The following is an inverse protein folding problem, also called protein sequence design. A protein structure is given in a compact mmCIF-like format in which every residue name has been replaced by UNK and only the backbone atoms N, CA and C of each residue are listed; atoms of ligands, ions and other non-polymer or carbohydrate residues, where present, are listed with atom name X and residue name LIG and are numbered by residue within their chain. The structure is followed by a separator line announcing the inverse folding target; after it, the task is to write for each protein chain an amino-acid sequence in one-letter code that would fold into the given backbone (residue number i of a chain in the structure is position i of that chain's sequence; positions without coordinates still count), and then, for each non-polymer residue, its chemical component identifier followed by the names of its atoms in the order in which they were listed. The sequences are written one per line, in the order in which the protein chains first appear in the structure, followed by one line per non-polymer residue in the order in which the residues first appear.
data_IF_928897500914
#
_entry.id   IF_928897500914
#
_cell.length_a   1.000
_cell.length_b   1.000
_cell.length_c   1.000
_cell.angle_alpha   90.00
_cell.angle_beta   90.00
_cell.angle_gamma   90.00
#
_symmetry.space_group_name_H-M   'P 1'
#
loop_
_entity.id
_entity.type
_entity.pdbx_description
1 polymer ?
#
# COMPACT_ATOMS: atom_id res chain seq x y z
N UNK A 1 -0.66 2.24 3.77
CA UNK A 1 -0.90 2.35 5.08
C UNK A 1 0.38 1.00 6.22
N UNK A 2 0.14 0.77 6.98
CA UNK A 2 0.57 -0.44 7.40
C UNK A 2 0.05 -1.25 8.71
N UNK A 3 0.50 -2.20 9.65
CA UNK A 3 -0.01 -3.38 10.29
C UNK A 3 0.77 -3.45 11.49
N UNK A 4 0.02 -3.25 12.63
CA UNK A 4 0.97 -3.89 14.30
C UNK A 4 0.86 -5.51 14.09
N UNK A 5 2.25 -5.81 13.19
CA UNK A 5 2.34 -7.66 13.24
C UNK A 5 3.32 -7.69 13.79
N UNK A 6 3.17 -9.20 14.54
CA UNK A 6 4.01 -9.92 15.31
C UNK A 6 5.15 -10.69 14.46
N UNK A 7 5.16 -11.18 13.53
CA UNK A 7 5.97 -11.59 12.44
C UNK A 7 4.94 -11.89 11.19
N UNK A 8 5.38 -12.16 9.87
CA UNK A 8 5.28 -13.60 8.93
C UNK A 8 6.61 -13.93 9.01
N UNK A 9 6.14 -15.72 8.91
CA UNK A 9 7.33 -16.83 9.12
C UNK A 9 7.23 -16.87 7.55
N UNK A 10 6.06 -17.34 6.87
CA UNK A 10 6.05 -17.87 5.69
C UNK A 10 7.78 -17.40 4.98
N UNK A 11 7.78 -19.30 4.02
CA UNK A 11 9.09 -19.67 3.56
C UNK A 11 8.79 -20.67 2.87
N UNK A 12 8.75 -20.22 1.21
CA UNK A 12 8.41 -21.14 0.46
C UNK A 12 8.98 -22.04 0.57
N UNK A 13 10.77 -21.88 1.05
CA UNK A 13 10.84 -23.47 0.88
C UNK A 13 11.03 -24.53 1.95
N UNK A 14 10.08 -24.36 3.10
CA UNK A 14 10.07 -24.94 4.26
C UNK A 14 8.80 -26.04 3.36
N UNK A 15 8.11 -25.92 2.31
CA UNK A 15 6.75 -26.64 1.84
C UNK A 15 5.90 -27.16 2.92
N UNK A 16 5.58 -25.58 3.43
CA UNK A 16 4.59 -26.28 4.59
C UNK A 16 2.69 -26.21 3.85
N UNK A 17 1.83 -26.92 4.13
CA UNK A 17 0.78 -27.04 3.56
C UNK A 17 -0.17 -26.06 4.07
N UNK A 18 0.08 -26.13 5.43
CA UNK A 18 -1.08 -25.15 6.25
C UNK A 18 -0.60 -25.52 7.56
N UNK A 19 -1.72 -25.08 8.75
CA UNK A 19 -1.66 -25.17 10.52
C UNK A 19 -2.35 -25.90 10.90
N UNK A 20 -1.78 -25.86 11.94
CA UNK A 20 -2.51 -26.87 13.21
C UNK A 20 -2.39 -26.43 14.09
N UNK A 21 -3.65 -26.26 14.74
CA UNK A 21 -4.03 -25.29 16.11
C UNK A 21 -3.87 -26.21 17.34
N UNK A 22 -2.65 -26.81 17.87
CA UNK A 22 -2.91 -27.48 19.14
C UNK A 22 -3.39 -27.07 20.07
N UNK A 23 -4.40 -28.10 21.32
CA UNK A 23 -5.32 -28.14 22.45
C UNK A 23 -4.07 -27.26 23.27
N UNK A 24 -4.64 -26.13 23.96
CA UNK A 24 -4.11 -25.82 24.87
C UNK A 24 -2.81 -24.67 24.99
N UNK A 25 -3.15 -24.47 23.40
CA UNK A 25 -1.89 -23.50 23.52
C UNK A 25 -2.38 -21.86 22.81
N UNK A 26 -1.44 -21.07 23.43
CA UNK A 26 -2.02 -19.25 22.76
C UNK A 26 -1.60 -19.14 21.31
N UNK A 27 -3.10 -18.54 20.87
CA UNK A 27 -3.11 -18.13 19.45
C UNK A 27 -2.20 -16.89 19.28
N UNK A 28 -1.38 -16.92 18.02
CA UNK A 28 -0.94 -15.07 18.23
C UNK A 28 -1.34 -14.68 16.33
N UNK A 29 -1.23 -13.68 16.17
CA UNK A 29 -1.45 -12.76 14.96
C UNK A 29 -0.73 -14.41 13.86
N UNK A 30 0.69 -13.82 14.17
CA UNK A 30 1.49 -14.50 13.65
C UNK A 30 1.15 -15.90 12.72
N UNK A 31 0.39 -16.44 13.52
CA UNK A 31 -0.08 -17.76 13.06
C UNK A 31 -1.21 -17.90 11.75
N UNK A 32 -2.18 -16.51 11.89
CA UNK A 32 -3.28 -16.19 11.15
C UNK A 32 -2.56 -15.80 9.92
N UNK A 33 -1.97 -15.23 10.09
CA UNK A 33 -0.45 -14.20 8.72
C UNK A 33 0.31 -15.04 8.36
N UNK A 34 0.31 -16.16 9.03
CA UNK A 34 1.07 -16.90 8.21
C UNK A 34 0.39 -18.34 7.25
N UNK A 35 -0.57 -18.73 7.90
CA UNK A 35 -1.88 -19.17 6.79
C UNK A 35 -1.99 -18.76 5.78
N UNK A 36 -2.52 -17.28 5.82
CA UNK A 36 -3.08 -16.50 4.78
C UNK A 36 -1.80 -16.04 3.55
N UNK A 37 -0.50 -16.39 4.02
CA UNK A 37 0.41 -16.00 2.95
C UNK A 37 0.94 -17.63 2.28
N UNK A 38 0.95 -18.50 3.04
CA UNK A 38 0.44 -19.45 2.15
C UNK A 38 -0.26 -20.55 1.32
N UNK A 39 -1.27 -19.84 1.67
CA UNK A 39 -2.47 -19.98 0.64
C UNK A 39 -2.23 -18.84 -0.37
N UNK A 40 -2.28 -17.99 -0.30
CA UNK A 40 -2.13 -16.64 -1.42
C UNK A 40 -0.84 -17.15 -2.30
N UNK A 41 0.37 -17.72 -1.65
CA UNK A 41 1.65 -18.31 -2.62
C UNK A 41 1.08 -19.47 -3.40
N UNK A 42 0.27 -20.12 -2.33
CA UNK A 42 -0.38 -21.38 -3.38
C UNK A 42 -1.15 -21.26 -4.20
N UNK A 43 -2.14 -20.11 -4.13
CA UNK A 43 -2.90 -19.61 -5.41
C UNK A 43 -2.44 -18.89 -6.32
N UNK A 44 -1.21 -18.13 -6.13
CA UNK A 44 -0.48 -17.71 -7.44
C UNK A 44 0.11 -19.13 -7.83
N UNK A 45 0.76 -19.54 -7.51
CA UNK A 45 1.26 -20.47 -8.16
C UNK A 45 0.54 -21.45 -8.85
N UNK A 46 -0.79 -21.77 -8.34
CA UNK A 46 -1.23 -22.87 -8.90
C UNK A 46 -2.11 -22.26 -10.24
N UNK A 47 -2.27 -20.48 -10.08
CA UNK A 47 -2.68 -19.66 -11.41
C UNK A 47 -1.31 -19.52 -12.30
N UNK A 48 -0.44 -19.57 -11.95
CA UNK A 48 0.85 -19.17 -12.71
C UNK A 48 0.75 -20.91 -13.86
N UNK A 49 0.96 -21.86 -12.90
CA UNK A 49 1.52 -22.78 -13.41
C UNK A 49 0.05 -23.61 -14.13
N UNK A 50 -1.13 -23.59 -14.12
CA UNK A 50 -2.24 -23.47 -14.60
C UNK A 50 -2.50 -22.61 -16.39
N UNK A 51 -1.92 -21.22 -16.24
CA UNK A 51 -2.76 -20.67 -17.06
C UNK A 51 -1.27 -20.00 -18.06
N UNK A 52 -0.10 -20.10 -17.52
CA UNK A 52 1.08 -20.16 -18.31
C UNK A 52 1.48 -18.56 -18.24
N UNK A 53 0.78 -17.61 -17.16
CA UNK A 53 1.61 -16.01 -17.37
C UNK A 53 0.23 -15.60 -17.34
N UNK A 54 0.04 -13.86 -17.95
CA UNK A 54 -0.95 -13.57 -17.99
C UNK A 54 -2.31 -13.49 -18.65
N UNK A 55 -3.02 -13.71 -18.19
CA UNK A 55 -4.56 -14.34 -18.66
C UNK A 55 -5.92 -13.60 -18.05
N UNK A 56 -6.51 -13.35 -19.60
CA UNK A 56 -8.02 -12.59 -19.16
C UNK A 56 -8.85 -14.02 -19.52
N UNK A 57 -9.52 -14.36 -17.99
CA UNK A 57 -10.33 -15.83 -18.26
C UNK A 57 -11.37 -15.95 -19.37
N UNK A 58 -11.71 -17.23 -20.24
CA UNK A 58 -12.70 -16.90 -21.10
C UNK A 58 -13.99 -16.58 -20.98
N UNK A 59 -14.45 -16.99 -19.79
CA UNK A 59 -15.74 -16.58 -19.09
C UNK A 59 -16.19 -15.53 -18.99
N UNK A 60 -15.36 -14.26 -19.16
CA UNK A 60 -15.44 -12.69 -18.96
C UNK A 60 -14.40 -12.67 -20.10
N UNK A 61 -14.65 -12.73 -21.49
CA UNK A 61 -13.43 -12.32 -22.67
C UNK A 61 -13.74 -10.96 -22.75
N UNK A 62 -14.18 -10.14 -21.95
CA UNK A 62 -14.15 -8.65 -21.91
C UNK A 62 -13.07 -8.03 -20.93
N UNK A 63 -12.97 -8.82 -20.32
CA UNK A 63 -12.34 -8.48 -18.93
C UNK A 63 -11.17 -7.69 -18.93
N UNK A 64 -11.34 -6.35 -18.53
CA UNK A 64 -9.88 -5.18 -19.15
C UNK A 64 -9.75 -5.02 -20.33
N UNK A 65 -10.80 -5.52 -21.29
CA UNK A 65 -10.73 -4.73 -22.50
C UNK A 65 -10.86 -3.46 -22.89
N UNK A 66 -9.62 -3.10 -23.93
CA UNK A 66 -9.50 -1.14 -23.63
C UNK A 66 -10.12 -1.36 -25.39
N UNK A 67 -11.42 -0.45 -25.06
CA UNK A 67 -11.72 0.28 -26.28
C UNK A 67 -11.30 1.59 -26.56
N UNK A 68 -10.80 2.48 -27.34
CA UNK A 68 -10.16 3.74 -27.65
C UNK A 68 -11.26 4.64 -28.68
N UNK A 69 -12.04 5.53 -28.27
CA UNK A 69 -13.04 6.35 -28.97
C UNK A 69 -13.08 7.68 -29.14
N UNK A 70 -12.29 8.63 -29.80
CA UNK A 70 -12.96 9.90 -29.45
C UNK A 70 -11.64 10.80 -28.38
N UNK A 71 -10.43 10.45 -28.23
CA UNK A 71 -9.56 10.40 -27.23
C UNK A 71 -10.08 10.16 -26.03
N UNK A 72 -11.04 9.21 -25.62
CA UNK A 72 -11.25 8.71 -24.42
C UNK A 72 -10.98 6.81 -24.56
N UNK A 73 -10.60 6.01 -23.28
CA UNK A 73 -10.75 5.03 -23.07
C UNK A 73 -11.51 4.10 -22.33
N UNK A 74 -12.03 3.52 -22.49
CA UNK A 74 -13.26 2.75 -21.46
C UNK A 74 -12.53 1.14 -21.43
N UNK A 75 -12.93 1.03 -20.32
CA UNK A 75 -12.12 -0.51 -19.51
C UNK A 75 -13.53 -1.51 -19.20
N UNK A 76 -13.19 -2.47 -20.05
CA UNK A 76 -14.13 -3.54 -20.02
C UNK A 76 -14.43 -4.75 -18.39
N UNK A 77 -15.78 -4.57 -18.17
CA UNK A 77 -15.73 -5.28 -16.82
C UNK A 77 -15.38 -6.72 -16.63
N UNK A 78 -14.67 -7.20 -15.62
CA UNK A 78 -14.27 -8.81 -15.83
C UNK A 78 -12.78 -8.92 -15.36
N UNK A 79 -12.39 -9.91 -15.36
CA UNK A 79 -11.22 -10.13 -14.24
C UNK A 79 -9.81 -10.62 -15.15
N UNK A 80 -8.62 -9.74 -14.80
CA UNK A 80 -7.43 -10.60 -15.69
C UNK A 80 -6.55 -11.30 -14.14
N UNK A 81 -5.66 -12.05 -14.68
CA UNK A 81 -4.93 -12.75 -14.00
C UNK A 81 -3.42 -12.22 -13.99
N UNK A 82 -2.64 -11.30 -13.68
CA UNK A 82 -1.51 -11.08 -13.44
C UNK A 82 -0.31 -11.38 -12.60
N UNK A 83 0.59 -12.34 -13.15
CA UNK A 83 1.68 -12.79 -12.47
C UNK A 83 0.48 -13.89 -11.27
N UNK A 84 -0.31 -14.47 -11.89
CA UNK A 84 -1.02 -15.04 -10.60
C UNK A 84 -1.87 -14.53 -9.54
N UNK A 85 -1.77 -13.21 -9.49
CA UNK A 85 -2.93 -12.59 -8.67
C UNK A 85 -3.96 -11.76 -9.80
N UNK A 86 -5.16 -11.91 -9.29
CA UNK A 86 -6.24 -12.20 -9.56
C UNK A 86 -6.97 -10.58 -9.03
N UNK A 87 -6.61 -9.56 -10.69
CA UNK A 87 -7.61 -8.11 -10.86
C UNK A 87 -8.89 -8.35 -11.17
N UNK A 88 -10.06 -8.00 -10.48
CA UNK A 88 -11.06 -7.45 -10.75
C UNK A 88 -11.79 -6.18 -10.93
N UNK A 89 -12.20 -6.10 -12.13
CA UNK A 89 -12.92 -4.78 -12.83
C UNK A 89 -14.37 -5.30 -12.50
N UNK A 90 -15.23 -4.46 -11.40
CA UNK A 90 -16.55 -4.88 -11.29
C UNK A 90 -17.56 -4.11 -12.21
N UNK A 91 -17.04 -3.29 -13.24
CA UNK A 91 -17.63 -2.55 -14.15
C UNK A 91 -18.35 -1.06 -13.80
N UNK A 92 -19.00 -0.47 -14.54
CA UNK A 92 -19.48 0.96 -14.35
C UNK A 92 -21.94 0.38 -13.86
N UNK A 93 -22.27 1.19 -13.40
CA UNK A 93 -23.98 0.50 -13.61
C UNK A 93 -24.26 0.86 -14.68
N UNK A 94 -25.31 0.31 -14.49
CA UNK A 94 -26.54 -0.23 -13.65
C UNK A 94 -25.87 -1.69 -13.25
N UNK A 95 -25.75 -1.79 -12.14
CA UNK A 95 -25.40 -3.16 -11.62
C UNK A 95 -26.39 -4.27 -11.50
N UNK A 96 -26.05 -5.47 -11.60
CA UNK A 96 -26.70 -7.03 -12.02
C UNK A 96 -25.96 -8.30 -11.71
N UNK A 97 -26.74 -9.08 -10.62
CA UNK A 97 -26.99 -9.89 -9.90
C UNK A 97 -25.68 -11.81 -11.17
N UNK A 98 -24.43 -11.43 -10.45
CA UNK A 98 -23.76 -12.32 -11.07
C UNK A 98 -23.67 -13.87 -10.12
N UNK A 99 -24.89 -14.97 -10.17
CA UNK A 99 -25.42 -15.80 -9.94
C UNK A 99 -23.81 -16.83 -9.34
N UNK A 100 -22.71 -16.97 -10.32
CA UNK A 100 -21.54 -17.71 -10.30
C UNK A 100 -20.43 -17.37 -8.82
N UNK A 101 -20.65 -16.09 -8.78
CA UNK A 101 -19.68 -15.62 -7.37
C UNK A 101 -20.86 -14.97 -6.41
N UNK A 102 -22.34 -15.10 -6.56
CA UNK A 102 -22.94 -14.69 -5.96
C UNK A 102 -23.07 -12.73 -5.28
N UNK A 103 -22.93 -12.52 -6.48
CA UNK A 103 -22.13 -10.27 -5.60
C UNK A 103 -23.01 -9.93 -6.90
N UNK A 104 -23.05 -8.58 -6.67
CA UNK A 104 -23.91 -7.73 -7.73
C UNK A 104 -22.15 -7.31 -8.66
N UNK A 105 -22.33 -6.91 -9.70
CA UNK A 105 -21.78 -6.42 -11.09
C UNK A 105 -22.21 -5.70 -11.27
N UNK A 106 -21.20 -4.50 -11.79
CA UNK A 106 -21.69 -3.42 -13.02
C UNK A 106 -21.68 -4.23 -14.29
N UNK A 107 -22.76 -3.72 -14.83
CA UNK A 107 -22.84 -3.83 -16.37
C UNK A 107 -22.28 -3.10 -17.68
N UNK A 108 -21.91 -1.77 -17.23
CA UNK A 108 -21.06 -1.35 -18.60
C UNK A 108 -19.25 -0.82 -17.90
N UNK A 109 -18.96 -0.59 -19.05
CA UNK A 109 -17.37 -0.56 -19.22
C UNK A 109 -17.25 0.64 -18.45
N UNK A 110 -15.98 0.65 -17.70
CA UNK A 110 -15.63 2.08 -16.77
C UNK A 110 -14.92 2.93 -17.68
N UNK A 111 -14.97 4.17 -17.71
CA UNK A 111 -13.95 5.19 -18.05
C UNK A 111 -12.58 5.48 -17.37
N UNK A 112 -11.97 5.41 -18.34
CA UNK A 112 -10.36 5.40 -17.71
C UNK A 112 -10.28 7.05 -16.55
N UNK A 113 -11.14 7.27 -16.44
CA UNK A 113 -10.79 8.62 -15.50
C UNK A 113 -11.89 7.82 -14.20
N UNK A 114 -12.58 7.32 -14.48
CA UNK A 114 -13.48 6.05 -13.40
C UNK A 114 -12.63 4.95 -12.76
N UNK A 115 -11.54 5.42 -12.84
CA UNK A 115 -11.03 3.77 -12.44
C UNK A 115 -11.20 3.93 -10.94
N UNK A 116 -11.08 2.98 -10.10
CA UNK A 116 -11.57 3.29 -8.46
C UNK A 116 -10.24 3.26 -7.68
N UNK A 117 -9.03 2.15 -8.01
CA UNK A 117 -8.17 2.57 -7.31
C UNK A 117 -7.12 3.57 -8.48
N UNK A 118 -7.13 4.30 -9.22
CA UNK A 118 -6.49 5.29 -10.10
C UNK A 118 -7.35 6.33 -10.25
N UNK A 119 -7.26 7.28 -8.71
CA UNK A 119 -8.13 8.66 -8.87
C UNK A 119 -7.48 9.77 -9.37
N UNK A 120 -7.95 10.58 -10.42
CA UNK A 120 -7.30 11.59 -11.50
C UNK A 120 -6.55 11.25 -11.87
N UNK A 121 -6.47 9.73 -12.80
CA UNK A 121 -5.23 9.77 -13.73
C UNK A 121 -4.79 10.76 -14.73
N UNK A 122 -3.70 10.47 -14.84
CA UNK A 122 -2.92 11.52 -16.13
C UNK A 122 -3.52 11.45 -17.28
N UNK A 123 -3.73 12.92 -17.89
CA UNK A 123 -4.73 12.95 -19.29
C UNK A 123 -4.19 12.22 -20.34
N UNK A 124 -4.46 11.55 -21.32
CA UNK A 124 -3.90 10.71 -22.34
C UNK A 124 -3.56 11.21 -23.22
N UNK A 125 -2.20 10.41 -23.24
CA UNK A 125 -0.97 11.29 -24.21
C UNK A 125 -1.47 11.59 -25.48
N UNK A 126 -1.14 12.36 -26.53
CA UNK A 126 -1.33 12.62 -27.86
C UNK A 126 -0.75 11.97 -28.69
N UNK A 127 -0.98 11.89 -29.92
CA UNK A 127 -0.36 11.08 -30.84
C UNK A 127 0.09 9.50 -30.69
N UNK A 128 0.59 8.73 -30.99
CA UNK A 128 0.73 7.73 -31.28
C UNK A 128 2.05 6.89 -32.20
N UNK A 129 2.74 5.76 -31.55
CA UNK A 129 1.41 4.66 -30.92
C UNK A 129 1.57 4.45 -29.01
N UNK A 130 0.71 4.39 -28.76
CA UNK A 130 1.40 3.95 -27.21
C UNK A 130 0.87 2.40 -26.19
N UNK A 131 1.34 2.22 -25.16
CA UNK A 131 1.33 0.73 -24.93
C UNK A 131 0.35 1.28 -23.59
N UNK A 132 -0.43 0.47 -23.33
CA UNK A 132 -1.67 0.65 -22.54
C UNK A 132 -1.87 -1.18 -21.83
N UNK A 133 -1.64 -0.28 -20.51
CA UNK A 133 -0.96 -1.83 -19.64
C UNK A 133 -2.09 -1.50 -18.25
N UNK A 134 -1.86 -2.80 -17.87
CA UNK A 134 -2.53 -2.62 -16.45
C UNK A 134 -1.74 -3.67 -15.43
N UNK A 135 -1.54 -2.38 -14.42
CA UNK A 135 -0.81 -2.66 -13.33
C UNK A 135 -1.11 -3.35 -11.60
N UNK A 136 -1.18 -4.68 -11.35
CA UNK A 136 -1.46 -5.14 -10.22
C UNK A 136 -0.97 -5.33 -9.02
N UNK A 137 -1.21 -5.27 -7.78
CA UNK A 137 0.06 -5.13 -7.01
C UNK A 137 -1.31 -5.38 -5.74
N UNK A 138 -0.68 -5.88 -4.69
CA UNK A 138 -1.57 -5.64 -3.15
C UNK A 138 -1.24 -4.52 -2.33
N UNK A 139 -1.95 -3.55 -1.29
CA UNK A 139 -1.92 -3.18 -0.81
C UNK A 139 -2.79 -3.36 0.74
N UNK A 140 -2.33 -2.25 2.10
CA UNK A 140 -2.27 -2.85 3.45
C UNK A 140 -3.58 -1.45 3.61
N UNK A 141 -4.85 -2.07 3.80
CA UNK A 141 -5.81 -1.29 4.05
C UNK A 141 -6.34 -1.32 5.79
N UNK A 142 -6.58 -0.82 6.53
CA UNK A 142 -6.34 -0.63 8.01
C UNK A 142 -8.07 -0.12 8.22
N UNK A 143 -8.12 0.13 9.50
CA UNK A 143 -9.44 0.97 9.84
C UNK A 143 -9.72 2.52 9.69
N UNK A 144 -8.52 3.05 9.30
CA UNK A 144 -7.86 4.00 9.04
C UNK A 144 -8.50 4.39 7.59
N UNK A 145 -8.17 3.56 6.82
CA UNK A 145 -8.90 3.59 5.33
C UNK A 145 -10.41 3.54 5.64
N UNK A 146 -10.66 2.00 5.90
CA UNK A 146 -11.84 2.16 5.70
C UNK A 146 -12.54 1.50 7.23
N UNK A 147 -13.11 2.54 7.98
CA UNK A 147 -14.04 2.49 9.21
C UNK A 147 -14.96 1.23 9.38
N UNK A 148 -15.33 0.97 8.52
CA UNK A 148 -16.64 -0.69 8.12
C UNK A 148 -15.51 -1.99 8.94
N UNK A 149 -14.56 -1.92 8.60
CA UNK A 149 -13.09 -3.25 9.29
C UNK A 149 -13.56 -3.00 10.62
N UNK A 150 -13.88 -2.06 11.74
CA UNK A 150 -14.18 -1.82 13.03
C UNK A 150 -15.46 -2.95 13.63
N UNK A 151 -14.96 -3.82 14.48
CA UNK A 151 -16.44 -4.12 14.74
C UNK A 151 -17.77 -3.35 15.40
N UNK A 152 -18.74 -3.30 14.73
CA UNK A 152 -19.75 -2.41 15.65
C UNK A 152 -20.04 -2.94 17.12
N UNK A 153 -20.32 -3.86 16.96
CA UNK A 153 -20.18 -4.76 18.58
C UNK A 153 -19.20 -4.56 19.56
N UNK A 154 -17.77 -4.28 19.12
CA UNK A 154 -16.82 -4.49 20.23
C UNK A 154 -16.43 -2.96 20.12
N UNK A 155 -16.37 -2.30 18.83
CA UNK A 155 -15.39 -1.51 18.84
C UNK A 155 -14.16 -0.91 19.04
N UNK A 156 -13.91 -2.05 18.56
CA UNK A 156 -12.33 -2.49 18.43
C UNK A 156 -11.99 -3.05 16.84
N UNK A 157 -10.65 -2.17 16.82
CA UNK A 157 -9.77 -2.68 15.87
C UNK A 157 -9.22 -3.88 15.99
N UNK A 158 -9.39 -5.05 15.05
CA UNK A 158 -8.94 -6.82 14.92
C UNK A 158 -8.04 -7.04 14.00
N UNK A 159 -7.97 -6.55 12.87
CA UNK A 159 -7.64 -7.50 11.50
C UNK A 159 -7.86 -6.24 10.37
N UNK A 160 -6.43 -6.08 10.04
CA UNK A 160 -7.13 -5.27 8.60
C UNK A 160 -7.42 -5.92 7.39
N UNK A 161 -7.09 -5.65 6.16
CA UNK A 161 -6.90 -6.34 4.66
C UNK A 161 -5.65 -6.07 4.41
N UNK A 162 -5.70 -6.90 3.09
CA UNK A 162 -4.79 -6.97 1.53
C UNK A 162 -6.15 -7.10 0.85
N UNK A 163 -5.76 -5.86 0.21
CA UNK A 163 -6.48 -5.52 -1.28
C UNK A 163 -5.74 -5.48 -2.36
N UNK A 164 -5.96 -6.54 -3.46
CA UNK A 164 -5.68 -6.40 -4.99
C UNK A 164 -5.92 -5.47 -5.61
N UNK A 165 -5.06 -3.93 -6.29
CA UNK A 165 -5.62 -3.16 -6.48
C UNK A 165 -4.72 -3.46 -7.77
N UNK A 166 -5.45 -2.45 -8.89
CA UNK A 166 -5.55 -2.74 -10.71
C UNK A 166 -5.23 -1.14 -10.68
N UNK A 167 -4.29 -0.32 -12.24
CA UNK A 167 -4.85 0.51 -12.83
C UNK A 167 -4.01 0.32 -13.81
N UNK A 168 -5.30 0.69 -15.18
CA UNK A 168 -5.10 0.51 -16.26
C UNK A 168 -4.24 1.91 -16.44
N UNK A 169 -2.71 1.50 -17.09
CA UNK A 169 -2.07 2.96 -17.15
C UNK A 169 -1.57 3.07 -18.78
N UNK A 170 -0.72 3.84 -18.76
CA UNK A 170 -0.37 4.54 -20.34
C UNK A 170 0.81 4.87 -20.68
N UNK A 171 1.91 4.03 -21.38
CA UNK A 171 2.67 4.52 -21.61
C UNK A 171 3.36 5.00 -23.03
N UNK A 172 3.36 6.41 -23.32
CA UNK A 172 3.30 7.10 -24.25
C UNK A 172 4.62 6.96 -25.01
N UNK A 173 4.65 7.00 -26.87
CA UNK A 173 5.42 7.09 -27.14
C UNK A 173 5.86 5.87 -27.58
N UNK A 174 5.94 4.42 -27.47
CA UNK A 174 6.52 2.96 -27.45
C UNK A 174 7.00 3.15 -28.80
N UNK A 175 7.38 3.99 -30.18
CA UNK A 175 8.28 3.56 -31.09
C UNK A 175 7.32 2.94 -32.50
N UNK A 176 7.71 2.04 -32.70
CA UNK A 176 7.26 1.01 -34.11
C UNK A 176 6.82 -0.11 -33.57
N UNK A 177 6.83 -0.40 -31.67
CA UNK A 177 5.88 -1.81 -31.38
C UNK A 177 5.11 -2.06 -31.47
N UNK A 178 4.91 -3.25 -32.03
CA UNK A 178 3.70 -4.34 -32.24
C UNK A 178 3.29 -5.18 -31.68
N UNK A 179 1.89 -6.32 -31.61
CA UNK A 179 1.84 -7.52 -30.81
C UNK A 179 2.88 -8.47 -30.73
N UNK A 180 4.02 -8.36 -31.80
CA UNK A 180 4.68 -8.98 -32.33
C UNK A 180 6.64 -8.67 -31.71
N UNK A 181 6.09 -7.52 -30.89
CA UNK A 181 7.62 -6.86 -30.19
C UNK A 181 7.53 -7.88 -29.49
N UNK A 182 8.43 -8.07 -28.69
CA UNK A 182 9.28 -8.66 -27.34
C UNK A 182 9.08 -7.09 -26.32
N UNK A 183 8.88 -7.68 -25.09
CA UNK A 183 8.86 -6.86 -24.30
C UNK A 183 9.44 -5.48 -23.74
N UNK A 184 11.06 -6.80 -23.97
CA UNK A 184 12.23 -6.41 -23.71
C UNK A 184 12.47 -5.38 -24.91
N UNK A 185 12.03 -5.00 -25.92
CA UNK A 185 12.21 -4.56 -26.82
C UNK A 185 11.25 -2.46 -26.76
N UNK A 186 10.17 -2.98 -26.35
CA UNK A 186 9.46 -2.23 -26.16
C UNK A 186 9.92 -0.49 -25.24
N UNK A 187 10.01 0.31 -26.23
CA UNK A 187 10.90 1.33 -25.74
C UNK A 187 10.21 1.92 -24.32
N UNK A 188 10.99 2.48 -23.62
CA UNK A 188 10.67 2.85 -22.16
C UNK A 188 9.48 1.38 -21.08
N UNK A 189 9.49 0.68 -21.86
CA UNK A 189 8.62 -0.41 -20.71
C UNK A 189 9.63 -1.06 -19.40
N UNK A 190 10.54 -1.19 -19.76
CA UNK A 190 11.55 -2.06 -19.02
C UNK A 190 11.80 -0.85 -17.40
N UNK A 191 11.88 0.08 -18.00
CA UNK A 191 11.93 1.44 -17.03
C UNK A 191 10.64 1.77 -16.05
N UNK A 192 9.62 1.58 -16.63
CA UNK A 192 8.24 1.39 -16.14
C UNK A 192 7.84 0.18 -15.19
N UNK A 193 8.53 -0.76 -15.55
CA UNK A 193 8.45 -2.33 -14.86
C UNK A 193 9.43 -2.81 -13.86
N UNK A 194 10.39 -1.80 -13.96
CA UNK A 194 11.68 -1.86 -13.25
C UNK A 194 11.09 -2.33 -11.35
N UNK A 195 11.04 -3.40 -10.94
CA UNK A 195 11.18 -3.63 -9.64
C UNK A 195 11.82 -2.45 -8.95
N UNK A 196 11.21 -2.70 -7.70
CA UNK A 196 12.24 -1.59 -6.42
C UNK A 196 13.56 -2.36 -6.18
N UNK A 197 14.61 -1.40 -6.63
CA UNK A 197 15.77 -1.64 -6.25
C UNK A 197 16.23 -1.67 -4.71
N UNK A 198 15.32 -1.33 -3.89
CA UNK A 198 15.80 -1.23 -2.61
C UNK A 198 15.76 -2.65 -1.79
N UNK A 199 16.90 -3.36 -1.55
CA UNK A 199 17.63 -3.93 -0.76
C UNK A 199 18.18 -3.45 0.93
N UNK A 200 16.94 -4.52 2.25
CA UNK A 200 17.90 -4.12 3.09
C UNK A 200 18.57 -5.36 3.41
N UNK A 201 19.61 -4.95 4.20
CA UNK A 201 20.05 -6.32 5.06
C UNK A 201 20.35 -5.84 6.39
N UNK A 202 20.64 -6.35 7.24
CA UNK A 202 20.62 -6.18 8.88
C UNK A 202 21.64 -6.98 9.14
N UNK A 203 22.57 -6.00 9.94
CA UNK A 203 23.99 -6.98 11.20
C UNK A 203 23.84 -6.88 12.21
N UNK A 204 24.14 -7.36 13.34
CA UNK A 204 24.89 -6.62 14.45
C UNK A 204 26.49 -6.43 14.22
N UNK A 205 26.29 -5.29 15.40
CA UNK A 205 27.92 -4.15 14.81
C UNK A 205 28.85 -5.02 15.04
N UNK A 206 29.81 -5.17 14.66
CA UNK A 206 31.55 -5.91 15.49
C UNK A 206 31.62 -5.54 16.61
N UNK A 207 31.67 -6.00 17.68
CA UNK A 207 32.29 -5.39 18.99
C UNK A 207 33.67 -4.88 18.17
N UNK A 208 34.18 -3.61 19.00
CA UNK A 208 35.48 -3.28 18.89
C UNK A 208 36.10 -3.25 19.77
N UNK A 209 36.45 -4.74 20.61
CA UNK A 209 37.18 -5.79 21.82
C UNK A 209 37.28 -7.21 21.16
N UNK A 210 37.91 -7.92 21.91
CA UNK A 210 38.05 -8.98 21.80
C UNK A 210 37.01 -9.80 22.84
N UNK A 211 36.53 -10.72 22.27
CA UNK A 211 34.68 -11.15 22.89
C UNK A 211 35.25 -12.24 23.84
N UNK A 212 34.57 -11.54 25.50
CA UNK A 212 35.18 -12.37 26.61
C UNK A 212 33.67 -13.09 27.11
N UNK A 213 34.03 -14.51 27.36
CA UNK A 213 32.82 -15.04 27.75
C UNK A 213 31.61 -14.50 28.66
N UNK A 214 32.34 -13.71 29.68
CA UNK A 214 31.56 -13.28 30.95
C UNK A 214 31.30 -11.53 30.58
N UNK A 215 31.74 -11.11 29.32
CA UNK A 215 31.05 -9.98 29.00
C UNK A 215 30.52 -10.26 27.55
N UNK A 216 29.11 -10.43 28.06
CA UNK A 216 28.06 -9.79 26.75
C UNK A 216 28.50 -8.95 25.96
N UNK A 217 29.04 -8.34 24.66
CA UNK A 217 28.87 -7.25 24.07
C UNK A 217 27.80 -6.54 23.86
N UNK A 218 27.68 -5.30 24.00
CA UNK A 218 26.29 -4.35 23.83
C UNK A 218 26.25 -4.64 22.34
N UNK A 219 26.60 -4.75 21.28
CA UNK A 219 27.32 -4.67 19.75
C UNK A 219 26.80 -6.12 19.32
N UNK A 220 26.86 -7.36 20.12
CA UNK A 220 27.02 -8.35 19.90
C UNK A 220 25.24 -8.74 19.84
N UNK A 221 24.69 -7.93 19.25
CA UNK A 221 23.04 -8.37 19.04
C UNK A 221 22.47 -8.12 20.00
N UNK A 222 20.53 -8.17 19.41
CA UNK A 222 19.65 -7.76 20.44
C UNK A 222 19.41 -9.31 20.97
N UNK A 223 19.43 -9.40 22.80
CA UNK A 223 19.21 -10.48 23.42
C UNK A 223 17.02 -10.35 24.03
N UNK A 224 16.79 -9.33 24.25
CA UNK A 224 16.05 -9.22 24.67
C UNK A 224 14.54 -10.13 24.34
N UNK A 225 13.33 -10.52 24.59
CA UNK A 225 12.36 -10.63 24.25
C UNK A 225 11.68 -9.84 23.72
N UNK A 226 11.38 -8.69 23.01
CA UNK A 226 10.87 -8.37 22.71
C UNK A 226 11.24 -8.84 21.33
N UNK A 227 9.82 -8.65 20.35
CA UNK A 227 9.72 -8.50 18.84
C UNK A 227 9.08 -7.62 17.98
N UNK A 228 9.91 -6.66 17.51
CA UNK A 228 9.97 -4.92 17.17
C UNK A 228 9.79 -5.58 15.32
N UNK A 229 8.69 -4.91 14.63
CA UNK A 229 8.28 -4.82 13.14
C UNK A 229 8.90 -3.38 12.90
N UNK A 230 10.03 -3.53 12.80
CA UNK A 230 10.99 -2.00 12.23
C UNK A 230 10.85 -2.03 10.57
N UNK A 231 9.71 -0.88 10.41
CA UNK A 231 9.63 -0.18 8.95
C UNK A 231 11.15 0.68 8.76
N UNK A 232 11.70 0.37 7.59
CA UNK A 232 12.73 1.04 6.73
C UNK A 232 12.20 1.43 5.71
N UNK A 233 11.82 2.69 5.29
CA UNK A 233 11.42 2.90 3.67
C UNK A 233 13.03 3.88 3.24
N UNK A 234 13.12 4.17 1.51
CA UNK A 234 13.40 4.90 0.85
C UNK A 234 12.60 6.15 0.92
N UNK A 235 12.64 7.19 1.38
CA UNK A 235 11.50 8.31 0.93
C UNK A 235 11.59 8.97 -0.18
N UNK A 236 12.99 9.03 -0.46
CA UNK A 236 13.33 10.08 -1.85
C UNK A 236 14.42 9.12 -2.36
N UNK A 237 14.44 8.45 -3.66
CA UNK A 237 15.39 7.83 -4.11
C UNK A 237 16.34 8.70 -4.80
N UNK A 238 17.58 7.77 -4.88
CA UNK A 238 18.84 9.03 -5.80
C UNK A 238 20.55 8.33 -5.60
N UNK A 239 21.46 8.21 -6.16
CA UNK A 239 22.40 7.71 -5.26
C UNK A 239 22.85 8.16 -3.91
N UNK A 240 23.72 7.71 -3.73
CA UNK A 240 24.76 7.69 -2.26
C UNK A 240 24.83 9.26 -1.78
N UNK A 241 24.16 9.92 -0.41
CA UNK A 241 24.70 10.93 -0.20
C UNK A 241 23.12 12.07 -0.73
N UNK A 242 22.14 11.77 -1.64
CA UNK A 242 21.09 12.45 -1.79
C UNK A 242 19.90 11.47 -1.53
N UNK A 243 20.16 9.86 -1.32
CA UNK A 243 18.85 9.59 -1.08
C UNK A 243 18.67 9.62 0.40
N UNK A 244 17.57 9.54 0.98
CA UNK A 244 16.59 9.84 1.99
C UNK A 244 15.97 8.62 2.60
N UNK A 245 16.09 8.71 3.63
CA UNK A 245 15.31 7.20 4.55
C UNK A 245 14.23 7.60 5.43
N UNK A 246 13.03 6.87 5.80
CA UNK A 246 12.81 7.21 6.77
C UNK A 246 12.70 5.31 7.50
N UNK A 247 12.51 5.54 9.40
CA UNK A 247 12.31 4.61 9.39
C UNK A 247 11.36 4.70 10.71
N UNK A 248 11.03 3.49 11.23
CA UNK A 248 9.88 3.19 12.21
C UNK A 248 10.11 1.93 13.38
N UNK A 249 10.24 2.02 14.63
CA UNK A 249 10.42 1.21 15.27
C UNK A 249 8.94 0.25 15.27
N UNK A 250 7.78 0.88 15.59
CA UNK A 250 6.66 0.17 15.51
C UNK A 250 5.88 0.29 14.31
N UNK A 251 6.76 0.01 12.85
CA UNK A 251 6.25 -0.49 11.74
C UNK A 251 5.13 1.09 10.84
N UNK A 252 5.61 2.18 11.65
CA UNK A 252 4.66 3.12 11.28
C UNK A 252 3.32 3.17 11.85
N UNK A 253 2.86 2.25 12.77
CA UNK A 253 1.27 1.80 13.04
C UNK A 253 0.49 2.47 13.65
N UNK A 254 1.14 4.09 14.42
CA UNK A 254 1.01 5.11 15.01
C UNK A 254 0.26 5.88 13.95
N UNK A 255 -0.95 5.77 13.55
CA UNK A 255 -1.43 6.60 12.51
C UNK A 255 -2.92 7.58 12.54
N UNK A 256 -3.13 7.86 12.28
CA UNK A 256 -4.88 8.81 12.32
C UNK A 256 -4.87 9.80 11.06
N UNK A 257 -6.47 9.46 11.11
CA UNK A 257 -6.77 10.39 9.90
C UNK A 257 -7.15 11.93 9.97
N UNK A 258 -6.41 12.84 9.34
CA UNK A 258 -6.26 13.85 9.32
C UNK A 258 -7.60 14.61 8.94
N UNK A 259 -8.60 15.26 10.27
CA UNK A 259 -10.02 15.71 9.49
C UNK A 259 -10.27 17.24 9.20
N UNK A 260 -8.77 17.87 9.84
CA UNK A 260 -8.77 19.29 9.64
C UNK A 260 -7.10 19.86 9.28
N UNK A 261 -6.64 20.70 7.88
CA UNK A 261 -5.71 21.15 8.00
C UNK A 261 -5.65 23.05 7.67
N UNK A 262 -5.41 23.66 9.16
CA UNK A 262 -5.56 24.74 9.58
C UNK A 262 -4.46 25.50 8.15
N UNK A 263 -5.42 27.36 7.73
CA UNK A 263 -4.86 27.93 6.16
C UNK A 263 -3.25 28.26 6.43
N UNK A 264 -2.50 27.78 7.56
CA UNK A 264 -1.38 28.61 7.61
C UNK A 264 -0.71 26.91 6.91
N UNK A 265 -1.05 25.91 7.35
CA UNK A 265 -0.46 24.45 6.92
C UNK A 265 0.03 23.84 8.10
N UNK A 266 0.63 24.77 9.41
CA UNK A 266 1.47 23.99 10.07
C UNK A 266 0.74 23.89 11.61
N UNK A 267 -0.77 23.81 11.41
CA UNK A 267 -1.14 22.75 12.82
C UNK A 267 -2.33 21.89 11.71
N UNK A 268 -2.63 20.58 12.35
CA UNK A 268 -3.40 19.89 11.95
C UNK A 268 -4.13 19.45 12.83
N UNK A 269 -5.76 18.92 12.92
CA UNK A 269 -6.33 18.32 13.41
C UNK A 269 -6.59 16.84 13.00
N UNK A 270 -6.38 15.83 14.29
CA UNK A 270 -6.01 14.55 13.70
C UNK A 270 -7.81 13.85 14.64
N UNK A 271 -7.92 12.82 14.33
CA UNK A 271 -9.37 11.94 15.27
C UNK A 271 -9.20 11.44 16.81
N UNK A 272 -7.48 11.09 16.27
CA UNK A 272 -7.17 10.78 17.83
C UNK A 272 -5.34 11.03 17.54
N UNK A 273 -5.18 11.49 19.03
CA UNK A 273 -3.41 11.92 19.13
C UNK A 273 -2.89 10.64 19.67
N UNK A 274 -3.24 9.33 19.53
CA UNK A 274 -3.06 8.17 20.02
C UNK A 274 -3.78 7.20 20.93
N UNK A 275 -3.24 5.86 21.25
CA UNK A 275 -3.99 4.80 21.74
C UNK A 275 -3.95 4.90 23.32
N UNK A 276 -2.81 5.10 23.41
CA UNK A 276 -2.75 5.18 24.48
C UNK A 276 -0.96 6.15 25.32
N UNK A 277 -0.25 6.49 26.65
CA UNK A 277 0.75 6.95 26.73
C UNK A 277 2.11 6.74 25.83
N UNK A 278 2.20 5.23 25.29
CA UNK A 278 3.43 4.97 24.77
C UNK A 278 2.83 5.01 23.19
N UNK A 279 1.57 4.43 22.81
CA UNK A 279 1.37 4.15 20.74
C UNK A 279 0.64 5.40 20.99
N UNK A 280 1.51 6.86 20.66
CA UNK A 280 0.78 7.97 20.41
C UNK A 280 1.93 8.61 20.23
N UNK A 281 1.72 10.31 19.12
CA UNK A 281 2.61 10.97 18.71
C UNK A 281 2.64 11.98 19.65
N UNK A 282 3.97 12.04 20.25
CA UNK A 282 4.73 13.54 20.52
C UNK A 282 5.58 14.07 20.16
N UNK A 283 6.08 15.18 21.34
CA UNK A 283 6.96 16.57 20.85
C UNK A 283 7.54 15.94 20.00
N UNK A 284 7.95 16.28 19.09
CA UNK A 284 9.45 16.33 18.50
C UNK A 284 9.68 14.95 17.57
N UNK A 285 8.90 13.94 17.72
CA UNK A 285 8.22 13.07 16.34
C UNK A 285 8.48 13.53 15.02
N UNK A 286 8.68 12.80 14.24
CA UNK A 286 8.58 12.64 12.37
C UNK A 286 7.40 12.12 12.76
N UNK A 287 6.51 12.96 11.46
CA UNK A 287 5.19 12.11 10.94
C UNK A 287 5.39 12.20 9.85
N UNK A 288 4.53 10.87 8.53
CA UNK A 288 4.16 12.00 7.43
C UNK A 288 3.05 11.35 6.95
N UNK A 289 2.45 12.86 6.80
CA UNK A 289 1.41 13.21 6.21
C UNK A 289 1.18 12.46 4.97
N UNK A 290 0.20 11.66 4.72
CA UNK A 290 -0.34 10.85 3.20
C UNK A 290 -1.80 10.89 3.15
N UNK A 291 -1.86 10.51 1.62
CA UNK A 291 -3.40 9.74 1.34
C UNK A 291 -3.31 8.43 0.71
N UNK A 292 -4.68 8.44 0.42
CA UNK A 292 -5.10 7.11 -1.02
C UNK A 292 -4.83 7.70 -1.65
N UNK A 293 -4.78 8.82 -2.55
CA UNK A 293 -4.10 9.69 -3.55
C UNK A 293 -2.41 9.73 -3.97
N UNK A 294 -1.84 9.77 -3.03
CA UNK A 294 -0.19 10.01 -3.00
C UNK A 294 0.15 8.52 -3.07
N UNK A 295 -0.65 7.66 -2.40
CA UNK A 295 0.01 6.20 -2.01
C UNK A 295 -0.55 5.19 -3.17
N UNK A 296 -1.89 5.55 -3.86
CA UNK A 296 -1.82 5.06 -5.27
C UNK A 296 -1.59 5.39 -6.65
N UNK A 297 -0.65 6.35 -6.75
CA UNK A 297 0.04 7.20 -7.58
C UNK A 297 1.60 6.83 -7.44
N UNK A 298 1.73 6.19 -6.08
CA UNK A 298 3.22 5.67 -5.23
C UNK A 298 3.66 6.88 -5.33
N UNK A 299 3.33 7.94 -4.73
CA UNK A 299 4.15 9.41 -4.21
C UNK A 299 4.47 8.98 -3.13
N UNK A 300 5.47 9.29 -1.98
CA UNK A 300 5.72 10.24 -0.60
C UNK A 300 5.14 10.83 -0.43
N UNK A 301 4.44 10.85 1.12
CA UNK A 301 3.72 11.34 1.60
C UNK A 301 4.89 12.81 1.88
N UNK A 302 4.32 13.89 3.42
CA UNK A 302 5.40 14.54 3.32
C UNK A 302 5.54 14.55 4.98
N UNK A 303 7.21 14.42 5.22
CA UNK A 303 7.44 14.39 6.55
C UNK A 303 7.46 15.84 7.24
N UNK A 304 7.02 15.65 8.45
CA UNK A 304 6.76 17.03 9.18
C UNK A 304 7.28 16.22 10.61
N UNK A 305 8.23 17.36 11.39
CA UNK A 305 8.42 16.80 12.18
C UNK A 305 7.64 18.38 13.25
N UNK A 306 6.98 17.05 14.13
CA UNK A 306 6.33 17.79 15.26
C UNK A 306 7.20 19.04 16.13
N UNK A 307 6.51 19.86 16.65
CA UNK A 307 7.21 20.51 17.43
C UNK A 307 7.57 20.36 18.76
N UNK A 308 8.95 20.42 19.26
CA UNK A 308 9.27 19.95 20.67
C UNK A 308 8.72 20.49 21.68
N UNK A 309 7.82 21.35 21.69
CA UNK A 309 7.73 21.91 22.92
C UNK A 309 6.27 21.98 22.67
N UNK A 310 4.81 21.73 22.83
CA UNK A 310 3.66 22.00 22.82
C UNK A 310 3.54 21.70 21.41
N UNK A 311 3.74 20.84 20.82
CA UNK A 311 3.48 20.62 19.32
C UNK A 311 2.52 19.51 19.42
N UNK A 312 2.27 18.75 20.66
CA UNK A 312 0.92 17.95 20.74
C UNK A 312 -0.13 18.54 21.59
N UNK A 313 -1.19 18.45 21.15
CA UNK A 313 -2.68 19.24 22.53
C UNK A 313 -3.63 17.73 22.28
N UNK A 314 -3.64 16.99 23.19
CA UNK A 314 -4.90 16.43 23.41
C UNK A 314 -6.34 16.48 23.61
N UNK A 315 -6.10 18.17 24.52
CA UNK A 315 -7.50 18.21 24.23
C UNK A 315 -8.17 18.84 22.67
N UNK A 316 -7.27 19.20 21.85
CA UNK A 316 -7.89 20.16 20.53
C UNK A 316 -7.53 18.77 20.09
N UNK A 317 -6.94 17.81 20.16
CA UNK A 317 -6.55 16.86 19.11
C UNK A 317 -5.56 17.33 17.63
N UNK A 318 -4.83 18.12 18.13
CA UNK A 318 -3.84 18.80 17.59
C UNK A 318 -2.29 18.35 17.19
N UNK A 319 -1.94 17.95 16.28
CA UNK A 319 -0.21 18.34 16.11
C UNK A 319 0.19 19.35 15.14
N UNK A 320 1.30 20.60 15.96
CA UNK A 320 1.53 21.47 14.85
C UNK A 320 3.30 21.33 14.54
N UNK A 321 3.44 22.14 13.51
CA UNK A 321 4.94 21.99 12.90
C UNK A 321 5.63 23.47 12.73
N UNK A 322 6.48 23.07 12.84
CA UNK A 322 7.79 24.35 13.01
C UNK A 322 7.78 24.55 11.49
N UNK A 323 7.63 23.67 10.45
CA UNK A 323 7.27 23.51 9.31
C UNK A 323 6.49 23.48 8.39
N UNK A 324 5.28 24.66 7.73
CA UNK A 324 4.06 24.36 7.29
C UNK A 324 3.91 23.25 6.27
N UNK A 325 3.16 22.54 5.86
CA UNK A 325 2.84 21.30 5.03
C UNK A 325 2.78 22.25 3.22
N UNK A 326 3.07 21.51 2.52
CA UNK A 326 3.47 22.32 1.03
C UNK A 326 1.54 22.79 0.83
N UNK A 327 1.30 23.59 0.25
CA UNK A 327 0.26 24.34 -0.04
C UNK A 327 -0.22 22.83 -1.43
N UNK A 328 -1.63 23.15 -1.35
CA UNK A 328 -2.20 22.21 -2.92
C UNK A 328 -2.04 20.41 -3.37
N UNK A 329 -0.90 19.97 -1.85
CA UNK A 329 -1.09 18.97 -1.91
C UNK A 329 -1.95 17.71 -1.10
N UNK A 330 -2.45 18.52 0.13
CA UNK A 330 -3.86 17.65 0.62
C UNK A 330 -5.22 18.99 0.74
N UNK A 331 -5.95 18.81 -0.12
CA UNK A 331 -6.99 19.56 -0.71
C UNK A 331 -8.31 19.58 0.95
N UNK A 332 -8.19 21.21 1.25
CA UNK A 332 -9.21 20.75 2.21
C UNK A 332 -10.65 21.77 1.53
N UNK A 333 -11.86 21.42 1.86
CA UNK A 333 -13.11 22.58 1.65
C UNK A 333 -12.89 23.92 2.56
N UNK A 334 -13.94 24.84 2.45
CA UNK A 334 -14.21 26.39 2.86
C UNK A 334 -13.84 26.03 4.33
N UNK A 335 -14.17 24.71 5.34
CA UNK A 335 -14.52 24.80 6.53
C UNK A 335 -12.72 24.55 7.08
N UNK A 336 -11.87 24.03 6.10
CA UNK A 336 -10.25 23.59 6.32
C UNK A 336 -10.47 22.18 6.67
N UNK A 337 -11.64 21.36 6.43
CA UNK A 337 -12.00 19.64 6.54
C UNK A 337 -11.42 19.13 5.60
N UNK A 338 -10.65 18.05 5.47
CA UNK A 338 -10.40 17.32 4.37
C UNK A 338 -11.12 16.46 3.53
N UNK A 339 -11.19 16.38 2.61
CA UNK A 339 -11.46 15.22 1.73
C UNK A 339 -11.67 13.93 2.44
N UNK A 340 -12.86 13.29 2.77
CA UNK A 340 -13.24 12.13 3.68
C UNK A 340 -12.55 11.20 2.23
N UNK A 341 -13.10 10.92 1.20
CA UNK A 341 -12.38 9.89 0.20
C UNK A 341 -11.18 10.03 0.15
N UNK A 342 -9.98 10.77 0.90
CA UNK A 342 -8.51 11.01 0.26
C UNK A 342 -8.18 9.92 1.21
N UNK A 343 -8.99 10.04 2.32
CA UNK A 343 -8.55 9.35 3.86
C UNK A 343 -6.58 10.08 4.08
N UNK A 344 -6.98 11.47 4.56
CA UNK A 344 -5.80 11.79 4.66
C UNK A 344 -5.27 11.81 6.53
#
# INVERSE_FOLDING_TARGET
MSFDLSRIRFDARKDFFGLVVQQGRVQLDAEWNEWVAQLGRRLQAGTLDTFGGNVVPRITPDGFRIEAAGGALSIGPGRIYVDGLLAENHGGTPDAWDPRLAELTGTTPLAYTAQPYYPNPPALPAGGPHLVYVDVWQRDISAIIDPGLIEPAAGVDTTGRLQTVWQVKVLPNVGNATCATDDADVNGWQAATAPSAGRLSTDTGDPAFAPNPCQVPPAAGYRGLENQTYRVEVHTGGPIGTATFKWSRDNATVASRVTHINPARNRITVESVGRDDVLRFHDGDWVEVTDDHRELHGLPGELRRIRVAGGVDDTARTLSFDIALPAGLFPTDAQQATQAARNT
#
